data_IF_507579697354
#
_entry.id   IF_507579697354
#
_cell.length_a   1.000
_cell.length_b   1.000
_cell.length_c   1.000
_cell.angle_alpha   90.00
_cell.angle_beta   90.00
_cell.angle_gamma   90.00
#
_symmetry.space_group_name_H-M   'P 1'
#
loop_
_entity.id
_entity.type
_entity.pdbx_description
1 polymer ?
#
# COMPACT_ATOMS: atom_id res chain seq x y z
N UNK A 1 22.38 11.55 98.31
CA UNK A 1 21.25 12.29 97.96
C UNK A 1 20.37 12.36 96.67
N UNK A 2 19.43 12.15 96.60
CA UNK A 2 18.08 12.00 94.57
C UNK A 2 18.60 11.60 93.79
N UNK A 3 17.78 10.29 93.57
CA UNK A 3 17.11 9.43 92.63
C UNK A 3 17.05 10.23 91.57
N UNK A 4 16.72 9.63 90.46
CA UNK A 4 15.54 9.50 89.00
C UNK A 4 14.99 11.09 87.92
N UNK A 5 14.99 10.12 86.95
CA UNK A 5 14.16 10.58 86.19
C UNK A 5 13.11 11.37 85.40
N UNK A 6 12.15 11.49 84.57
CA UNK A 6 12.98 11.47 83.21
C UNK A 6 12.00 12.32 82.18
N UNK A 7 12.50 12.11 80.54
CA UNK A 7 11.74 12.48 79.49
C UNK A 7 10.51 13.35 79.40
N UNK A 8 10.63 14.30 78.82
CA UNK A 8 9.31 15.08 78.18
C UNK A 8 9.42 15.53 76.76
N UNK A 9 9.41 14.91 75.46
CA UNK A 9 8.58 15.19 74.45
C UNK A 9 7.76 15.95 74.38
N UNK A 10 8.06 17.34 73.95
CA UNK A 10 7.24 18.47 73.72
C UNK A 10 6.87 18.13 72.10
N UNK A 11 5.94 17.28 71.73
CA UNK A 11 5.21 17.11 70.42
C UNK A 11 4.70 18.41 70.26
N UNK A 12 5.33 18.78 68.73
CA UNK A 12 4.61 20.27 67.88
C UNK A 12 3.71 19.87 66.87
N UNK A 13 2.64 18.88 67.65
CA UNK A 13 1.30 18.97 66.54
C UNK A 13 0.79 19.76 65.77
N UNK A 14 1.73 19.97 64.27
CA UNK A 14 0.77 20.69 63.70
C UNK A 14 0.59 19.18 62.84
N UNK A 15 -0.97 19.34 62.41
CA UNK A 15 -1.64 18.02 61.55
C UNK A 15 -1.40 17.91 60.05
N UNK A 16 -0.61 16.77 60.49
CA UNK A 16 -0.58 16.11 58.60
C UNK A 16 -2.26 15.70 58.82
N UNK A 17 -3.10 17.06 58.64
CA UNK A 17 -3.85 16.55 57.33
C UNK A 17 -3.84 15.56 56.45
N UNK A 18 -4.74 14.67 56.32
CA UNK A 18 -4.29 13.36 55.52
C UNK A 18 -4.88 13.97 54.23
N UNK A 19 -3.66 14.65 53.18
CA UNK A 19 -3.55 14.51 52.17
C UNK A 19 -5.01 13.94 51.59
N UNK A 20 -6.44 14.46 51.44
CA UNK A 20 -7.47 13.79 51.42
C UNK A 20 -8.02 13.34 50.09
N UNK A 21 -7.80 11.98 49.14
CA UNK A 21 -7.94 11.51 48.32
C UNK A 21 -9.21 12.43 47.46
N UNK A 22 -8.85 13.52 46.82
CA UNK A 22 -9.33 13.97 45.65
C UNK A 22 -10.12 13.22 44.71
N UNK A 23 -11.55 12.64 45.15
CA UNK A 23 -12.21 11.75 44.53
C UNK A 23 -12.01 12.54 42.85
N UNK A 24 -10.88 12.02 42.04
CA UNK A 24 -10.97 13.18 40.78
C UNK A 24 -11.74 12.11 39.82
N UNK A 25 -12.93 12.74 39.97
CA UNK A 25 -14.03 12.24 39.04
C UNK A 25 -13.64 12.79 37.53
N UNK A 26 -12.85 12.19 37.18
CA UNK A 26 -12.08 12.93 35.65
C UNK A 26 -12.87 12.37 34.65
N UNK A 27 -13.00 13.16 33.22
CA UNK A 27 -13.62 12.63 31.73
C UNK A 27 -12.44 12.43 31.14
N UNK A 28 -12.20 11.11 30.54
CA UNK A 28 -11.37 10.87 29.40
C UNK A 28 -11.78 11.15 28.14
N UNK A 29 -11.13 11.95 26.74
CA UNK A 29 -11.49 12.31 26.12
C UNK A 29 -9.97 12.07 25.11
N UNK A 30 -10.38 12.13 23.85
CA UNK A 30 -9.28 12.13 22.77
C UNK A 30 -9.05 13.55 22.15
N UNK A 31 -7.74 13.78 21.99
CA UNK A 31 -7.44 14.62 21.63
C UNK A 31 -5.70 13.84 20.60
N UNK A 32 -5.77 15.25 19.49
CA UNK A 32 -4.74 14.46 18.42
C UNK A 32 -3.46 15.76 18.48
N UNK A 33 -1.81 14.83 18.79
CA UNK A 33 -1.08 16.48 18.49
C UNK A 33 0.26 14.89 17.90
N UNK A 34 0.96 15.85 17.05
CA UNK A 34 1.61 15.30 16.04
C UNK A 34 2.24 13.92 15.91
N UNK A 35 1.13 13.56 15.11
CA UNK A 35 0.56 12.26 14.58
C UNK A 35 0.13 11.11 15.29
N UNK A 36 0.31 11.43 16.79
CA UNK A 36 -0.84 10.76 17.78
C UNK A 36 -2.19 10.82 18.41
N UNK A 37 -2.57 10.12 18.95
CA UNK A 37 -3.85 9.90 19.90
C UNK A 37 -3.71 10.05 21.02
N UNK A 38 -4.08 11.21 21.76
CA UNK A 38 -4.22 11.29 23.15
C UNK A 38 -5.23 11.49 23.94
N UNK A 39 -5.47 10.26 24.99
CA UNK A 39 -6.31 10.70 26.00
C UNK A 39 -5.86 11.65 27.01
N UNK A 40 -6.96 12.72 26.81
CA UNK A 40 -7.25 13.57 27.74
C UNK A 40 -8.36 13.64 29.21
N UNK A 41 -6.86 13.85 29.90
CA UNK A 41 -7.51 13.98 31.78
C UNK A 41 -8.31 15.65 31.71
N UNK A 42 -9.41 15.62 32.36
CA UNK A 42 -10.21 17.35 32.39
C UNK A 42 -10.70 16.99 33.80
N UNK A 43 -10.32 18.08 35.13
CA UNK A 43 -11.22 18.60 36.06
C UNK A 43 -12.47 18.78 35.82
N UNK A 44 -13.23 18.63 36.70
CA UNK A 44 -14.82 18.73 36.61
C UNK A 44 -15.25 19.89 36.58
N UNK A 45 -16.48 20.51 36.55
CA UNK A 45 -17.05 21.39 36.87
C UNK A 45 -16.12 23.23 35.86
N UNK A 46 -15.80 22.50 34.72
CA UNK A 46 -14.91 24.38 34.11
C UNK A 46 -15.42 23.77 32.36
N UNK A 47 -15.78 24.78 31.29
CA UNK A 47 -15.68 25.04 30.24
C UNK A 47 -14.57 24.91 30.02
N UNK A 48 -14.38 23.85 29.24
CA UNK A 48 -12.69 23.22 28.18
C UNK A 48 -13.33 23.83 26.94
N UNK A 49 -12.12 24.30 26.05
CA UNK A 49 -12.18 23.84 24.55
C UNK A 49 -11.11 24.11 23.95
N UNK A 50 -10.82 23.25 23.10
CA UNK A 50 -9.36 22.21 22.54
C UNK A 50 -9.80 21.63 21.12
N UNK A 51 -8.52 21.89 20.46
CA UNK A 51 -8.70 21.54 19.22
C UNK A 51 -6.79 21.16 18.53
N UNK A 52 -6.13 20.71 18.07
CA UNK A 52 -5.19 20.54 16.94
C UNK A 52 -4.85 20.09 15.35
N UNK A 53 -5.03 20.73 14.72
CA UNK A 53 -4.26 19.81 13.42
C UNK A 53 -2.88 20.58 12.54
N UNK A 54 -2.26 19.94 11.57
CA UNK A 54 -0.66 20.75 10.83
C UNK A 54 -1.45 20.59 9.50
N UNK A 55 -0.30 21.78 9.22
CA UNK A 55 0.10 21.74 7.60
C UNK A 55 -0.70 22.27 6.52
N UNK A 56 -2.23 21.58 6.76
CA UNK A 56 -1.89 21.72 4.72
C UNK A 56 -3.88 21.54 4.53
N UNK A 57 -4.49 22.10 5.35
CA UNK A 57 -6.23 22.16 4.68
C UNK A 57 -7.00 22.85 6.48
N UNK A 58 -7.95 23.51 5.85
CA UNK A 58 -8.92 23.85 7.28
C UNK A 58 -10.27 23.76 7.31
N UNK A 59 -11.08 23.28 8.24
CA UNK A 59 -12.11 23.48 8.01
C UNK A 59 -12.89 23.25 9.18
N UNK A 60 -14.17 24.21 9.12
CA UNK A 60 -14.72 24.58 10.49
C UNK A 60 -15.99 24.39 11.63
N UNK A 61 -16.48 24.80 12.54
CA UNK A 61 -17.73 24.87 13.33
C UNK A 61 -17.73 25.09 14.62
N UNK A 62 -18.51 25.21 15.38
CA UNK A 62 -18.76 25.59 16.82
C UNK A 62 -19.78 24.96 18.06
N UNK A 63 -19.26 24.68 19.20
CA UNK A 63 -20.20 24.16 20.17
C UNK A 63 -19.72 24.26 21.71
N UNK A 64 -21.05 24.15 22.16
CA UNK A 64 -21.06 24.38 24.61
C UNK A 64 -21.31 23.03 25.07
N UNK A 65 -20.69 22.76 26.13
CA UNK A 65 -21.03 21.31 26.42
C UNK A 65 -22.13 21.61 27.62
N UNK A 66 -23.34 21.42 27.51
CA UNK A 66 -24.22 20.79 29.19
C UNK A 66 -25.04 19.93 28.69
N UNK A 67 -24.28 18.60 29.33
CA UNK A 67 -24.94 17.11 29.29
C UNK A 67 -25.88 16.85 28.10
N UNK A 68 -25.95 17.44 26.75
CA UNK A 68 -26.50 16.69 25.68
C UNK A 68 -25.18 16.95 24.85
N UNK A 69 -24.93 15.66 24.19
CA UNK A 69 -24.03 15.43 22.95
C UNK A 69 -24.45 16.77 22.04
N UNK A 70 -23.15 17.84 21.80
CA UNK A 70 -22.84 18.38 20.04
C UNK A 70 -21.88 18.41 20.01
N UNK A 71 -21.39 18.51 18.75
CA UNK A 71 -20.24 18.17 18.12
C UNK A 71 -19.60 19.53 17.47
N UNK A 72 -18.69 19.49 17.36
CA UNK A 72 -17.89 20.96 17.04
C UNK A 72 -16.18 21.53 16.79
N UNK A 73 -15.30 21.73 16.35
CA UNK A 73 -14.02 22.34 16.43
C UNK A 73 -13.40 23.76 16.29
N UNK A 74 -12.41 24.47 16.51
CA UNK A 74 -11.97 25.73 16.06
C UNK A 74 -10.24 25.76 16.23
N UNK A 75 -9.45 26.62 15.36
CA UNK A 75 -8.04 26.19 15.05
C UNK A 75 -7.38 27.37 15.98
N UNK A 76 -5.73 26.83 15.75
CA UNK A 76 -4.47 27.39 16.57
C UNK A 76 -2.89 27.40 15.39
N UNK A 77 -2.10 27.72 16.14
CA UNK A 77 -0.70 27.82 16.01
C UNK A 77 0.67 27.80 17.18
N UNK A 78 1.18 26.81 16.46
CA UNK A 78 2.51 27.09 17.84
C UNK A 78 3.70 28.26 17.69
N UNK A 79 4.30 28.86 18.99
CA UNK A 79 5.09 30.09 18.85
C UNK A 79 6.31 29.17 20.21
N UNK A 80 7.14 28.77 20.14
CA UNK A 80 7.89 28.61 21.20
C UNK A 80 7.26 27.60 22.20
N UNK A 81 7.41 27.75 23.50
CA UNK A 81 7.12 27.05 24.75
C UNK A 81 5.01 27.38 24.70
N UNK A 82 4.57 28.09 24.10
CA UNK A 82 3.47 28.71 23.76
C UNK A 82 2.49 28.45 22.45
N UNK A 83 1.44 27.77 22.92
CA UNK A 83 0.35 27.71 21.97
C UNK A 83 -0.64 28.83 22.43
N UNK A 84 -1.12 29.64 21.09
CA UNK A 84 -1.77 31.00 21.37
C UNK A 84 -3.18 30.23 20.54
N UNK A 85 -3.96 30.33 21.14
CA UNK A 85 -5.72 29.88 20.40
C UNK A 85 -6.43 31.30 20.49
N UNK A 86 -6.46 31.32 18.76
CA UNK A 86 -6.75 32.93 18.23
C UNK A 86 -7.77 33.24 17.95
N UNK A 87 -8.87 32.56 18.49
CA UNK A 87 -10.75 33.19 18.69
C UNK A 87 -10.46 33.44 19.69
N UNK A 88 -10.64 33.19 21.05
CA UNK A 88 -9.83 33.41 22.69
C UNK A 88 -9.07 34.42 23.50
N UNK A 89 -8.50 35.07 22.65
CA UNK A 89 -6.78 35.52 23.10
C UNK A 89 -5.81 34.70 24.28
N UNK A 90 -6.26 33.82 24.28
CA UNK A 90 -5.79 33.19 25.54
C UNK A 90 -4.55 32.31 25.42
N UNK A 91 -3.82 32.22 26.31
CA UNK A 91 -2.36 31.34 25.99
C UNK A 91 -2.69 30.29 26.50
N UNK A 92 -2.02 29.07 26.19
CA UNK A 92 -1.47 27.72 27.22
C UNK A 92 0.16 27.66 27.19
N UNK A 93 0.62 27.35 28.60
CA UNK A 93 2.12 26.93 28.35
C UNK A 93 2.11 25.43 28.44
N UNK A 94 3.24 24.79 27.39
CA UNK A 94 3.64 23.79 27.83
C UNK A 94 4.48 23.55 29.18
N UNK A 95 3.65 22.88 29.99
CA UNK A 95 4.48 22.39 31.37
C UNK A 95 5.76 21.05 31.18
N UNK A 96 5.22 20.54 30.32
CA UNK A 96 5.80 19.23 30.16
C UNK A 96 5.52 18.40 28.66
N UNK A 97 6.82 17.81 28.11
CA UNK A 97 7.17 17.18 26.93
C UNK A 97 7.49 16.28 26.40
N UNK A 98 6.74 14.94 27.12
CA UNK A 98 7.88 13.71 26.30
C UNK A 98 6.98 13.15 25.21
N UNK A 99 7.93 12.07 24.73
CA UNK A 99 6.69 11.20 24.30
C UNK A 99 5.51 10.23 24.42
N UNK A 100 5.46 10.35 25.33
CA UNK A 100 4.04 9.45 25.72
C UNK A 100 3.12 10.67 26.72
N UNK A 101 3.49 11.52 27.06
CA UNK A 101 2.78 12.08 27.73
C UNK A 101 2.83 13.89 27.56
N UNK A 102 1.92 14.92 27.15
CA UNK A 102 1.61 16.54 27.34
C UNK A 102 1.11 17.08 28.48
N UNK A 103 1.69 17.97 29.10
CA UNK A 103 0.68 18.70 29.88
C UNK A 103 1.22 19.76 29.61
N UNK A 104 -0.21 20.72 29.43
CA UNK A 104 -0.15 22.30 29.19
C UNK A 104 -1.08 22.71 30.61
N UNK A 105 -0.19 24.00 30.84
CA UNK A 105 -1.08 24.45 31.81
C UNK A 105 -2.32 26.01 31.25
N UNK A 106 -3.39 25.29 31.59
CA UNK A 106 -4.31 26.36 31.35
C UNK A 106 -4.59 28.02 31.76
N UNK A 107 -4.30 29.04 31.65
CA UNK A 107 -4.33 30.10 32.12
C UNK A 107 -5.79 31.19 31.66
N UNK A 108 -6.41 31.23 32.73
CA UNK A 108 -7.75 32.18 32.26
C UNK A 108 -7.24 33.54 32.24
N UNK A 109 -8.17 34.18 31.37
CA UNK A 109 -7.94 35.63 31.44
C UNK A 109 -7.86 36.82 32.67
N UNK A 110 -8.95 35.95 33.60
CA UNK A 110 -9.26 36.73 35.31
C UNK A 110 -8.70 35.33 36.05
N UNK A 111 -7.12 35.97 36.66
CA UNK A 111 -6.08 35.67 37.59
C UNK A 111 -7.19 35.64 38.63
N UNK A 112 -8.12 35.07 39.27
CA UNK A 112 -8.67 34.45 40.14
C UNK A 112 -9.41 33.33 40.27
N UNK A 113 -8.93 31.97 40.94
CA UNK A 113 -9.25 30.75 41.64
C UNK A 113 -9.31 30.02 40.23
N UNK A 114 -8.10 29.01 39.64
CA UNK A 114 -8.21 27.71 39.45
C UNK A 114 -6.78 27.23 38.31
N UNK A 115 -5.84 26.91 38.35
CA UNK A 115 -5.22 26.87 37.65
C UNK A 115 -4.95 25.12 37.58
N UNK A 116 -5.34 24.25 36.40
CA UNK A 116 -5.25 22.97 36.41
C UNK A 116 -4.29 22.85 35.27
N UNK A 117 -3.54 21.82 35.43
CA UNK A 117 -3.04 21.08 34.28
C UNK A 117 -4.04 19.93 33.45
N UNK A 118 -4.18 20.01 32.74
CA UNK A 118 -4.52 19.18 31.49
C UNK A 118 -3.52 18.00 31.02
N UNK A 119 -3.64 16.93 31.35
CA UNK A 119 -2.71 15.51 30.87
C UNK A 119 -3.46 15.48 29.50
N UNK A 120 -2.54 15.03 28.46
CA UNK A 120 -3.10 14.07 27.71
C UNK A 120 -1.60 12.82 27.41
N UNK A 121 -2.18 11.42 27.40
CA UNK A 121 -1.16 10.68 27.23
C UNK A 121 -1.51 9.79 26.40
N UNK A 122 -0.28 9.62 25.47
CA UNK A 122 -1.14 8.59 24.03
C UNK A 122 -1.66 7.35 23.88
N UNK A 123 -2.81 6.88 23.51
CA UNK A 123 -3.18 5.53 23.38
C UNK A 123 -2.19 4.79 22.81
N UNK A 124 -1.47 4.14 24.00
CA UNK A 124 -0.52 3.28 22.83
C UNK A 124 -1.32 1.36 22.85
N UNK A 125 -2.14 1.46 22.85
CA UNK A 125 -3.30 0.26 22.50
C UNK A 125 -3.16 -0.07 21.14
N UNK A 126 -2.99 -1.39 20.93
CA UNK A 126 -2.87 -1.95 19.65
C UNK A 126 -3.62 -1.45 18.02
N UNK A 127 -5.31 -1.41 18.74
CA UNK A 127 -6.18 -1.00 18.21
C UNK A 127 -6.42 0.63 17.79
N UNK A 128 -6.06 1.60 18.74
CA UNK A 128 -5.65 2.82 18.62
C UNK A 128 -4.69 2.76 17.53
N UNK A 129 -3.31 2.40 17.22
CA UNK A 129 -2.25 2.37 16.77
C UNK A 129 -2.57 2.10 15.49
N UNK A 130 -3.72 0.79 14.94
CA UNK A 130 -3.99 0.63 13.63
C UNK A 130 -5.24 1.57 13.16
N UNK A 131 -6.13 2.32 13.79
CA UNK A 131 -6.94 3.11 13.68
C UNK A 131 -6.18 4.33 13.24
N UNK A 132 -4.74 5.05 14.13
CA UNK A 132 -4.43 6.10 13.80
C UNK A 132 -3.96 5.93 12.61
N UNK A 133 -3.25 4.52 11.85
CA UNK A 133 -2.49 4.77 11.16
C UNK A 133 -3.26 4.49 10.04
N UNK A 134 -4.71 3.70 9.97
CA UNK A 134 -5.56 4.34 8.65
C UNK A 134 -5.87 5.92 8.95
N UNK A 135 -6.25 6.38 9.69
CA UNK A 135 -6.49 8.03 9.95
C UNK A 135 -5.18 8.40 9.11
N UNK A 136 -4.47 8.57 9.43
CA UNK A 136 -3.00 9.07 8.74
C UNK A 136 -2.55 9.02 7.10
N UNK A 137 -3.10 7.62 7.26
CA UNK A 137 -3.28 7.06 5.62
C UNK A 137 -4.25 7.65 4.71
N UNK A 138 -5.00 7.75 5.55
CA UNK A 138 -6.11 8.51 4.51
C UNK A 138 -5.57 10.13 3.89
N UNK A 139 -5.01 11.13 5.36
CA UNK A 139 -4.91 11.67 5.44
C UNK A 139 -3.83 12.10 3.80
N UNK A 140 -2.73 11.46 3.84
CA UNK A 140 -1.75 11.47 2.87
C UNK A 140 -2.09 10.87 1.72
N UNK A 141 -2.90 10.26 1.50
CA UNK A 141 -3.87 9.82 -0.08
C UNK A 141 -4.41 11.17 -0.40
N UNK A 142 -4.73 12.49 0.08
CA UNK A 142 -5.69 13.50 0.07
C UNK A 142 -4.84 14.74 -0.58
N UNK A 143 -2.91 14.09 -0.79
CA UNK A 143 -2.35 14.82 -1.31
C UNK A 143 -2.44 14.16 -3.28
N UNK A 144 -2.44 15.07 -3.89
CA UNK A 144 -2.11 14.65 -5.25
C UNK A 144 -1.28 14.18 -5.99
N UNK A 145 0.07 14.39 -5.27
CA UNK A 145 1.37 14.19 -6.05
C UNK A 145 0.96 12.46 -6.41
N UNK A 146 0.86 11.63 -5.58
CA UNK A 146 0.48 10.04 -6.55
C UNK A 146 -0.33 9.87 -7.11
N UNK A 147 -1.53 10.35 -7.49
CA UNK A 147 -2.62 9.85 -8.74
C UNK A 147 -2.15 10.68 -9.79
N UNK A 148 -1.12 10.11 -10.11
CA UNK A 148 -0.20 10.74 -11.29
C UNK A 148 -0.40 9.36 -12.24
N UNK A 149 -0.12 8.19 -11.55
CA UNK A 149 -0.33 6.47 -12.11
C UNK A 149 0.94 6.25 -13.05
N UNK A 150 0.63 5.70 -14.10
CA UNK A 150 1.38 5.75 -15.10
C UNK A 150 1.63 6.99 -16.27
N UNK A 151 2.27 7.62 -16.72
CA UNK A 151 2.32 8.65 -18.01
C UNK A 151 3.85 8.48 -18.89
N UNK A 152 2.77 8.71 -20.34
CA UNK A 152 4.49 8.59 -21.30
C UNK A 152 5.42 9.08 -20.94
N UNK A 153 6.86 8.89 -21.10
CA UNK A 153 7.87 10.02 -21.81
C UNK A 153 7.29 10.92 -22.38
N UNK A 154 6.91 10.70 -23.60
CA UNK A 154 6.90 11.10 -24.56
C UNK A 154 5.42 11.99 -24.94
N UNK A 155 5.01 13.27 -24.38
CA UNK A 155 4.11 13.59 -24.04
C UNK A 155 2.89 13.34 -25.66
N UNK A 156 3.12 13.53 -26.49
CA UNK A 156 2.67 12.76 -28.47
C UNK A 156 2.39 11.37 -28.33
N UNK A 157 2.61 10.51 -27.39
CA UNK A 157 2.23 9.06 -27.07
C UNK A 157 1.03 8.72 -26.23
N UNK A 158 0.49 8.05 -27.29
CA UNK A 158 -1.10 7.33 -25.75
C UNK A 158 -0.45 6.42 -25.88
N UNK A 159 -0.65 5.61 -24.42
CA UNK A 159 -0.31 4.61 -23.94
C UNK A 159 -1.93 3.66 -24.16
N UNK A 160 -2.11 2.89 -24.61
CA UNK A 160 -3.18 1.62 -25.17
C UNK A 160 -3.06 0.73 -23.95
N UNK A 161 -1.84 0.33 -23.61
CA UNK A 161 -1.43 -1.18 -22.53
C UNK A 161 -0.75 -0.29 -21.47
N UNK A 162 -0.86 -0.54 -20.47
CA UNK A 162 -0.46 0.06 -19.35
C UNK A 162 1.06 -1.29 -18.58
N UNK A 163 1.64 -0.79 -17.76
CA UNK A 163 2.62 -1.83 -17.46
C UNK A 163 1.93 -2.33 -16.09
N UNK A 164 2.25 -3.97 -16.64
CA UNK A 164 1.67 -5.34 -16.07
C UNK A 164 2.42 -6.35 -15.21
N UNK A 165 2.73 -6.54 -13.96
CA UNK A 165 3.18 -7.42 -13.01
C UNK A 165 2.56 -9.02 -12.91
N UNK A 166 3.45 -9.69 -13.51
CA UNK A 166 2.92 -11.47 -12.72
C UNK A 166 2.20 -11.31 -11.86
N UNK A 167 2.41 -11.01 -10.39
CA UNK A 167 1.98 -11.33 -9.08
C UNK A 167 0.84 -10.08 -8.85
N UNK A 168 1.35 -9.33 -8.80
CA UNK A 168 0.88 -7.87 -8.78
C UNK A 168 0.13 -7.12 -9.45
N UNK A 169 -0.44 -7.45 -10.79
CA UNK A 169 -0.97 -7.28 -11.92
C UNK A 169 -0.71 -5.40 -12.23
N UNK A 170 -2.03 -4.35 -11.86
CA UNK A 170 -1.33 -3.54 -11.95
C UNK A 170 -0.93 -2.23 -10.99
N UNK A 171 -1.42 -2.98 -9.55
CA UNK A 171 -1.30 -2.71 -8.48
C UNK A 171 0.31 -2.53 -7.68
N UNK A 172 1.35 -1.79 -7.72
CA UNK A 172 2.52 -1.80 -7.41
C UNK A 172 2.29 -1.14 -5.81
N UNK A 173 1.24 -0.85 -5.17
CA UNK A 173 1.78 -0.64 -4.12
C UNK A 173 1.41 -1.78 -3.28
N UNK A 174 0.85 -3.31 -3.27
CA UNK A 174 0.58 -4.28 -3.13
C UNK A 174 2.33 -4.97 -3.27
N UNK A 175 2.85 -4.60 -3.98
CA UNK A 175 4.38 -5.19 -4.62
C UNK A 175 4.98 -4.70 -2.88
N UNK A 176 5.57 -3.15 -3.29
CA UNK A 176 6.11 -2.67 -2.25
C UNK A 176 5.41 -2.84 -0.77
N UNK A 177 4.23 -2.64 -0.19
CA UNK A 177 3.83 -3.49 0.92
C UNK A 177 4.30 -4.93 1.15
N UNK A 178 4.27 -5.61 0.27
CA UNK A 178 4.19 -7.24 0.74
C UNK A 178 6.07 -7.53 0.81
N UNK A 179 6.71 -7.02 0.19
CA UNK A 179 8.41 -6.90 -0.15
C UNK A 179 8.73 -5.83 0.89
N UNK A 180 8.50 -5.51 1.70
CA UNK A 180 9.08 -4.05 2.48
C UNK A 180 9.51 -4.45 3.34
N UNK A 181 10.78 -4.26 3.74
CA UNK A 181 11.52 -4.36 4.93
C UNK A 181 11.64 -3.48 5.23
N UNK A 182 10.82 -3.11 6.83
CA UNK A 182 10.19 -1.97 7.84
C UNK A 182 11.66 -1.52 8.73
N UNK A 183 12.46 0.11 8.37
CA UNK A 183 13.71 0.34 8.99
C UNK A 183 13.78 -0.13 10.54
N UNK A 184 14.47 -0.69 10.85
CA UNK A 184 13.90 -1.20 12.73
C UNK A 184 14.34 -0.28 13.64
N UNK A 185 14.77 0.91 13.62
CA UNK A 185 15.07 2.24 14.61
C UNK A 185 13.45 2.53 14.43
N UNK A 186 12.88 2.40 13.24
CA UNK A 186 11.87 3.16 13.14
C UNK A 186 10.51 2.77 13.42
N UNK A 187 10.66 0.95 12.92
CA UNK A 187 9.68 0.03 13.62
C UNK A 187 9.48 0.12 15.09
N UNK A 188 10.85 0.39 16.01
CA UNK A 188 11.32 0.34 17.52
C UNK A 188 9.89 1.73 17.90
N UNK A 189 10.05 2.49 17.06
CA UNK A 189 9.74 3.72 17.79
C UNK A 189 8.04 4.10 16.87
N UNK A 190 7.79 2.51 16.49
CA UNK A 190 6.27 3.15 15.96
C UNK A 190 5.65 4.57 14.74
N UNK A 191 7.21 4.46 14.10
CA UNK A 191 6.99 6.32 13.50
C UNK A 191 6.44 5.77 11.97
N UNK A 192 5.09 5.86 11.82
CA UNK A 192 4.64 5.61 10.95
C UNK A 192 4.38 6.48 9.45
N UNK A 193 4.61 6.60 8.22
CA UNK A 193 4.79 7.53 6.95
C UNK A 193 4.94 7.36 5.74
N UNK A 194 4.67 8.00 4.89
CA UNK A 194 4.46 7.26 3.76
C UNK A 194 5.76 7.88 2.48
N UNK A 195 5.98 7.47 1.21
CA UNK A 195 6.56 8.13 0.27
C UNK A 195 5.93 7.48 -1.33
N UNK A 196 6.39 8.57 -1.86
CA UNK A 196 5.98 8.62 -2.85
C UNK A 196 7.21 8.49 -4.26
N UNK A 197 7.46 7.66 -4.99
CA UNK A 197 8.73 7.35 -6.13
C UNK A 197 7.94 7.09 -7.36
N UNK A 198 8.65 8.02 -8.15
CA UNK A 198 8.46 7.91 -9.71
C UNK A 198 9.69 7.33 -10.68
N UNK A 199 9.92 6.21 -11.03
CA UNK A 199 10.57 5.56 -11.99
C UNK A 199 10.10 5.58 -13.40
N UNK A 200 11.27 5.79 -14.34
CA UNK A 200 10.85 4.84 -15.50
C UNK A 200 10.96 3.72 -15.99
N UNK A 201 10.14 3.48 -17.10
CA UNK A 201 10.09 1.79 -17.07
C UNK A 201 10.38 1.42 -18.75
N UNK A 202 11.23 0.77 -18.79
CA UNK A 202 11.77 0.79 -20.11
C UNK A 202 11.02 -0.08 -21.06
N UNK A 203 11.61 -0.31 -22.54
CA UNK A 203 10.70 -1.06 -23.41
C UNK A 203 10.84 -2.98 -23.29
N UNK A 204 11.91 -2.92 -22.28
CA UNK A 204 11.91 -4.32 -21.74
C UNK A 204 11.28 -4.78 -20.19
N UNK A 205 10.83 -3.85 -19.83
CA UNK A 205 9.50 -3.95 -18.51
C UNK A 205 10.77 -3.31 -17.48
N UNK A 206 11.56 -3.39 -17.31
CA UNK A 206 12.42 -2.70 -16.10
C UNK A 206 12.69 -1.91 -15.41
N UNK A 207 12.63 -1.41 -14.32
CA UNK A 207 12.68 -0.04 -13.95
C UNK A 207 14.12 0.67 -14.28
N UNK A 208 14.02 1.85 -14.19
CA UNK A 208 15.27 2.55 -14.60
C UNK A 208 15.43 4.08 -13.57
N UNK A 209 15.88 5.44 -14.00
CA UNK A 209 15.67 6.61 -13.34
C UNK A 209 14.70 6.70 -12.12
N UNK A 210 15.36 6.24 -11.00
CA UNK A 210 14.73 6.51 -9.62
C UNK A 210 14.61 7.50 -8.92
N UNK A 211 13.54 8.04 -8.81
CA UNK A 211 13.39 9.48 -8.11
C UNK A 211 12.19 9.69 -7.69
N UNK A 212 12.53 9.75 -5.99
CA UNK A 212 11.72 9.73 -5.06
C UNK A 212 11.21 11.44 -5.25
N UNK A 213 9.90 11.42 -4.71
CA UNK A 213 9.31 12.66 -5.05
C UNK A 213 8.81 13.30 -4.02
N UNK A 214 8.44 12.53 -2.75
CA UNK A 214 7.75 12.62 -1.10
C UNK A 214 8.60 11.50 -0.48
N UNK A 215 9.15 12.39 1.15
CA UNK A 215 9.30 11.24 1.57
C UNK A 215 9.72 11.98 3.16
N UNK A 216 8.82 11.11 4.18
CA UNK A 216 9.11 11.85 5.71
C UNK A 216 10.46 11.53 6.30
N UNK A 217 11.15 10.10 6.06
CA UNK A 217 12.76 10.03 6.20
C UNK A 217 13.01 9.03 5.72
N UNK A 218 14.57 9.73 5.80
CA UNK A 218 15.38 8.90 4.15
C UNK A 218 15.81 7.43 4.65
N UNK A 219 15.38 7.17 5.89
CA UNK A 219 15.15 5.70 6.19
C UNK A 219 14.71 4.56 5.11
N UNK A 220 13.26 5.23 5.07
CA UNK A 220 12.30 4.85 4.32
C UNK A 220 12.58 4.98 2.94
N UNK A 221 13.12 5.88 1.91
CA UNK A 221 14.11 5.97 0.71
C UNK A 221 14.95 4.93 -0.08
N UNK A 222 16.05 4.22 0.91
CA UNK A 222 16.67 3.34 1.18
C UNK A 222 15.84 2.02 0.87
N UNK A 223 14.94 1.93 1.50
CA UNK A 223 14.20 0.81 1.22
C UNK A 223 13.19 0.95 -0.12
N UNK A 224 12.86 1.77 -0.27
CA UNK A 224 12.22 1.96 -1.98
C UNK A 224 13.33 1.52 -2.95
N UNK A 225 14.53 2.37 -3.12
CA UNK A 225 15.61 2.17 -3.90
C UNK A 225 15.72 1.25 -4.54
N UNK A 226 16.13 0.18 -3.38
CA UNK A 226 15.91 -1.23 -2.78
C UNK A 226 14.91 -2.20 -3.50
N UNK A 227 13.66 -1.77 -3.58
CA UNK A 227 12.67 -2.67 -3.76
C UNK A 227 12.17 -2.17 -5.61
N UNK A 228 12.63 -0.81 -5.85
CA UNK A 228 12.44 -0.60 -7.02
C UNK A 228 13.55 -1.45 -7.69
N UNK A 229 15.20 -1.43 -7.57
CA UNK A 229 15.92 -2.39 -7.49
C UNK A 229 15.94 -3.28 -8.36
N UNK A 230 14.93 -3.96 -7.19
CA UNK A 230 14.51 -6.00 -7.34
C UNK A 230 13.05 -5.53 -7.79
N UNK A 231 12.50 -5.00 -8.78
CA UNK A 231 11.38 -5.01 -9.26
C UNK A 231 11.57 -6.07 -10.25
N UNK A 232 10.71 -7.16 -10.02
CA UNK A 232 11.01 -8.02 -11.28
C UNK A 232 10.25 -7.49 -12.74
N UNK A 233 10.88 -7.79 -13.98
CA UNK A 233 10.35 -6.97 -14.82
C UNK A 233 8.74 -7.58 -15.55
N UNK A 234 8.11 -6.31 -16.04
CA UNK A 234 6.46 -6.30 -16.38
C UNK A 234 6.75 -6.41 -17.52
N UNK A 235 5.23 -6.35 -18.16
CA UNK A 235 4.75 -6.51 -19.48
C UNK A 235 4.80 -4.92 -19.65
N UNK A 236 5.92 -4.31 -20.66
CA UNK A 236 6.01 -3.15 -20.41
C UNK A 236 4.44 -2.29 -21.51
N UNK A 237 4.61 -1.41 -21.08
CA UNK A 237 3.53 -0.18 -22.07
C UNK A 237 3.45 -0.17 -23.30
N UNK A 238 2.40 -0.16 -24.06
CA UNK A 238 2.31 -0.25 -25.65
C UNK A 238 1.88 1.00 -26.19
N UNK A 239 1.87 1.59 -27.42
CA UNK A 239 1.26 2.42 -27.99
C UNK A 239 0.11 1.48 -28.58
N UNK A 240 -0.78 2.56 -29.29
CA UNK A 240 -1.85 2.45 -29.88
C UNK A 240 -1.53 0.90 -31.17
N UNK A 241 -0.21 1.23 -31.76
CA UNK A 241 0.30 0.27 -32.66
C UNK A 241 0.63 -1.12 -31.85
N UNK A 242 0.87 -1.26 -30.48
CA UNK A 242 1.13 -2.22 -30.10
C UNK A 242 2.72 -1.90 -29.99
N UNK A 243 3.43 -0.97 -30.46
CA UNK A 243 4.88 -0.55 -30.05
C UNK A 243 5.14 -1.04 -28.53
N UNK A 244 6.22 -1.91 -28.14
CA UNK A 244 6.30 -1.39 -26.95
C UNK A 244 7.44 0.46 -26.48
N UNK A 245 7.03 0.82 -25.24
CA UNK A 245 7.03 2.45 -25.48
C UNK A 245 7.95 2.51 -23.63
N UNK A 246 8.41 3.38 -23.58
CA UNK A 246 8.91 3.95 -22.36
C UNK A 246 8.29 4.73 -21.26
N UNK A 247 7.59 4.30 -20.13
CA UNK A 247 6.85 5.50 -19.28
C UNK A 247 7.64 5.58 -17.70
N UNK A 248 7.24 7.00 -17.50
CA UNK A 248 7.14 6.87 -15.62
C UNK A 248 6.06 6.15 -15.42
N UNK A 249 6.25 5.99 -14.11
CA UNK A 249 5.19 5.52 -12.96
C UNK A 249 5.69 5.84 -12.03
N UNK A 250 4.51 6.55 -11.22
CA UNK A 250 4.75 6.94 -9.81
C UNK A 250 3.62 5.67 -8.81
N UNK A 251 4.35 5.40 -7.93
CA UNK A 251 3.66 4.64 -6.44
C UNK A 251 3.67 5.35 -5.56
N UNK A 252 2.22 5.44 -4.70
CA UNK A 252 2.51 6.02 -3.38
C UNK A 252 2.88 4.20 -2.11
N UNK A 253 3.74 4.97 -1.36
CA UNK A 253 4.12 3.67 -0.40
C UNK A 253 3.79 3.49 0.62
N UNK A 254 2.65 2.97 1.67
CA UNK A 254 2.93 3.59 2.72
C UNK A 254 3.53 2.75 3.88
N UNK A 255 3.93 3.15 4.95
CA UNK A 255 4.96 2.90 6.14
C UNK A 255 4.32 2.82 7.38
N UNK A 256 3.32 1.65 7.16
CA UNK A 256 2.42 1.62 8.39
C UNK A 256 2.94 0.64 9.59
N UNK A 257 3.50 1.06 10.84
CA UNK A 257 4.14 -0.16 11.45
C UNK A 257 3.89 -1.63 12.05
N UNK A 258 2.31 -1.65 12.86
CA UNK A 258 0.96 -2.51 12.82
C UNK A 258 0.61 -3.08 11.48
N UNK A 259 -0.09 -2.28 10.47
CA UNK A 259 -0.01 -3.02 9.29
C UNK A 259 1.63 -3.51 9.18
N UNK A 260 2.78 -3.42 8.87
CA UNK A 260 3.80 -4.48 8.69
C UNK A 260 4.17 -5.64 9.85
N UNK A 261 4.02 -4.91 11.28
CA UNK A 261 4.08 -6.82 11.61
C UNK A 261 3.29 -7.61 11.38
N UNK A 262 1.69 -7.25 11.53
CA UNK A 262 0.51 -8.24 11.05
C UNK A 262 0.49 -8.86 9.39
N UNK A 263 1.37 -8.13 8.43
CA UNK A 263 2.04 -8.98 6.91
C UNK A 263 3.15 -9.88 7.56
N UNK A 264 4.03 -9.62 8.43
CA UNK A 264 5.18 -10.39 8.64
C UNK A 264 4.77 -11.73 9.20
N UNK A 265 3.67 -11.57 10.38
CA UNK A 265 3.08 -12.55 11.52
C UNK A 265 2.38 -13.08 10.08
N UNK A 266 1.70 -12.88 9.40
CA UNK A 266 0.70 -13.93 8.47
C UNK A 266 1.71 -14.47 7.28
N UNK A 267 2.97 -13.59 6.59
CA UNK A 267 3.64 -14.25 5.74
C UNK A 267 4.51 -15.28 6.50
N UNK A 268 4.87 -15.15 7.57
CA UNK A 268 5.64 -16.53 8.37
C UNK A 268 4.55 -17.69 9.04
N UNK A 269 3.11 -17.47 8.86
CA UNK A 269 2.20 -18.64 8.99
C UNK A 269 2.24 -19.30 7.93
N UNK A 270 2.05 -18.51 6.68
CA UNK A 270 2.01 -18.81 5.14
C UNK A 270 3.06 -19.41 4.56
N UNK A 271 4.06 -19.24 4.99
CA UNK A 271 5.64 -19.50 4.93
C UNK A 271 5.39 -21.46 5.37
N UNK A 272 4.66 -21.57 6.58
CA UNK A 272 4.96 -23.05 7.21
C UNK A 272 3.75 -23.49 6.55
N UNK A 273 3.02 -23.25 6.31
CA UNK A 273 1.51 -23.89 5.81
C UNK A 273 1.85 -24.36 4.27
N UNK A 274 3.09 -23.15 3.36
CA UNK A 274 3.37 -23.76 2.23
C UNK A 274 4.28 -25.23 2.33
N UNK A 275 5.07 -25.10 3.27
CA UNK A 275 6.00 -26.86 3.31
C UNK A 275 4.87 -27.88 3.80
N UNK A 276 3.75 -27.95 3.57
CA UNK A 276 2.74 -28.68 4.39
C UNK A 276 1.74 -29.02 3.10
N UNK A 277 2.34 -28.11 1.38
CA UNK A 277 1.15 -28.07 0.68
C UNK A 277 1.71 -28.51 -0.43
N UNK A 278 1.25 -29.21 -1.47
CA UNK A 278 1.53 -29.41 -2.73
C UNK A 278 1.06 -28.34 -3.45
N UNK A 279 1.60 -27.17 -3.43
CA UNK A 279 1.50 -25.86 -4.84
C UNK A 279 2.07 -25.89 -6.26
N UNK A 280 1.00 -25.42 -6.65
CA UNK A 280 0.76 -25.35 -8.29
C UNK A 280 1.22 -23.90 -8.43
N UNK A 281 2.50 -23.67 -8.83
CA UNK A 281 3.16 -22.47 -8.80
C UNK A 281 3.39 -21.62 -10.00
N UNK A 282 2.56 -22.29 -11.04
CA UNK A 282 2.62 -21.92 -12.41
C UNK A 282 1.16 -21.60 -13.09
N UNK A 283 0.54 -20.81 -13.75
CA UNK A 283 -0.65 -20.75 -14.81
C UNK A 283 -0.21 -20.92 -16.08
N UNK A 284 -0.13 -21.09 -16.86
CA UNK A 284 -0.33 -21.73 -18.16
C UNK A 284 -0.48 -20.21 -18.70
N UNK A 285 -0.10 -20.41 -20.23
CA UNK A 285 0.09 -18.91 -20.88
C UNK A 285 -1.29 -19.47 -21.77
N UNK A 286 -2.12 -18.29 -22.05
CA UNK A 286 -3.29 -18.52 -22.81
C UNK A 286 -3.29 -17.31 -24.06
N UNK A 287 -4.67 -17.90 -24.78
CA UNK A 287 -5.03 -16.91 -26.28
C UNK A 287 -6.25 -16.39 -26.08
N UNK A 288 -6.31 -14.74 -26.16
CA UNK A 288 -7.99 -14.62 -25.56
C UNK A 288 -8.03 -14.56 -24.37
N UNK A 289 -9.14 -15.45 -24.38
CA UNK A 289 -9.37 -16.16 -23.15
C UNK A 289 -9.32 -17.58 -22.79
N UNK A 290 -9.09 -17.80 -21.35
CA UNK A 290 -9.11 -18.78 -20.95
C UNK A 290 -9.57 -20.19 -21.47
N UNK A 291 -10.18 -20.13 -23.03
CA UNK A 291 -10.65 -21.32 -23.17
C UNK A 291 -9.87 -22.24 -24.16
N UNK A 292 -9.60 -23.83 -23.62
CA UNK A 292 -8.76 -24.52 -24.81
C UNK A 292 -8.81 -24.51 -26.35
N UNK A 293 -10.14 -23.99 -26.14
CA UNK A 293 -10.23 -23.77 -28.00
C UNK A 293 -9.93 -22.62 -28.83
N UNK A 294 -9.88 -21.83 -27.90
CA UNK A 294 -9.56 -20.46 -28.56
C UNK A 294 -8.69 -20.13 -29.65
N UNK A 295 -7.50 -20.90 -29.56
CA UNK A 295 -6.35 -21.30 -30.35
C UNK A 295 -6.68 -22.32 -31.96
N UNK A 296 -7.62 -23.30 -31.19
CA UNK A 296 -8.29 -23.88 -32.50
C UNK A 296 -9.18 -22.92 -33.70
N UNK A 297 -9.98 -22.59 -32.62
CA UNK A 297 -10.83 -21.46 -33.43
C UNK A 297 -10.68 -20.65 -34.16
N UNK A 298 -9.68 -19.80 -34.22
CA UNK A 298 -8.85 -18.79 -34.36
C UNK A 298 -7.99 -19.22 -35.79
N UNK A 299 -7.61 -20.54 -35.76
CA UNK A 299 -6.86 -20.68 -36.49
C UNK A 299 -7.96 -21.19 -37.93
N UNK A 300 -8.98 -22.36 -37.55
CA UNK A 300 -10.11 -22.88 -38.15
C UNK A 300 -10.65 -21.40 -39.29
N UNK A 301 -11.21 -20.40 -38.11
CA UNK A 301 -11.94 -19.07 -38.34
C UNK A 301 -11.23 -18.28 -40.27
N UNK A 302 -9.63 -18.99 -40.23
CA UNK A 302 -8.76 -18.15 -40.77
C UNK A 302 -7.89 -19.04 -42.19
N UNK A 303 -8.78 -20.69 -42.15
CA UNK A 303 -8.34 -21.91 -42.45
C UNK A 303 -8.85 -21.57 -43.54
N UNK A 304 -8.26 -21.85 -45.00
CA UNK A 304 -9.15 -21.96 -46.12
C UNK A 304 -8.11 -23.27 -47.06
N UNK A 305 -8.93 -24.40 -47.36
CA UNK A 305 -8.40 -24.77 -47.93
C UNK A 305 -9.54 -26.34 -48.58
N UNK A 306 -8.80 -27.11 -49.97
CA UNK A 306 -9.72 -27.80 -50.82
C UNK A 306 -10.01 -29.57 -49.98
N UNK A 307 -11.02 -29.63 -49.42
CA UNK A 307 -11.14 -30.73 -49.38
C UNK A 307 -10.94 -31.87 -50.21
N UNK A 308 -10.79 -31.89 -51.41
CA UNK A 308 -10.78 -32.61 -52.55
C UNK A 308 -9.35 -33.21 -52.33
N UNK A 309 -7.90 -31.93 -52.02
CA UNK A 309 -7.06 -32.60 -51.52
C UNK A 309 -6.27 -33.74 -50.72
N UNK A 310 -7.50 -34.42 -50.39
CA UNK A 310 -7.76 -35.42 -49.03
C UNK A 310 -7.72 -36.79 -49.74
N UNK A 311 -7.92 -36.58 -51.15
CA UNK A 311 -7.95 -38.04 -52.14
C UNK A 311 -8.56 -38.98 -51.23
N UNK A 312 -9.37 -39.16 -50.84
CA UNK A 312 -10.55 -40.12 -50.34
C UNK A 312 -10.30 -40.31 -48.59
N UNK A 313 -9.04 -39.48 -48.31
CA UNK A 313 -9.36 -39.85 -46.72
C UNK A 313 -10.69 -38.59 -45.96
N UNK A 314 -10.36 -39.11 -44.96
CA UNK A 314 -12.48 -38.41 -43.98
C UNK A 314 -11.41 -37.60 -43.12
N UNK A 315 -10.02 -37.27 -43.33
CA UNK A 315 -9.31 -36.80 -42.54
C UNK A 315 -8.35 -36.65 -42.81
N UNK A 316 -7.43 -35.20 -42.52
CA UNK A 316 -5.89 -35.06 -42.27
C UNK A 316 -5.74 -33.99 -41.02
N UNK A 317 -4.67 -34.81 -40.25
CA UNK A 317 -4.24 -33.75 -38.91
C UNK A 317 -2.67 -33.34 -39.21
N UNK A 318 -2.51 -32.03 -39.00
CA UNK A 318 -1.45 -31.81 -38.51
C UNK A 318 -1.53 -31.38 -36.95
N UNK A 319 0.05 -30.89 -36.74
CA UNK A 319 0.39 -30.76 -35.40
C UNK A 319 1.29 -29.52 -35.28
N UNK A 320 1.50 -28.66 -34.87
CA UNK A 320 2.31 -27.38 -34.89
C UNK A 320 2.52 -26.83 -33.01
N UNK A 321 4.04 -26.84 -33.37
CA UNK A 321 4.39 -25.71 -32.04
C UNK A 321 4.50 -24.77 -31.97
N UNK A 322 3.87 -24.16 -30.67
CA UNK A 322 4.03 -22.32 -30.69
C UNK A 322 5.34 -22.06 -29.63
N UNK A 323 6.27 -21.51 -29.81
CA UNK A 323 7.12 -20.74 -28.89
C UNK A 323 6.65 -19.30 -28.41
N UNK A 324 6.19 -19.21 -27.23
CA UNK A 324 5.96 -17.94 -26.73
C UNK A 324 6.90 -17.29 -25.66
N UNK A 325 7.50 -16.39 -25.83
CA UNK A 325 8.49 -15.31 -24.96
C UNK A 325 7.24 -15.03 -23.29
N UNK A 326 8.68 -14.52 -22.65
CA UNK A 326 7.74 -13.81 -21.18
C UNK A 326 7.41 -12.82 -21.53
N UNK A 327 7.12 -12.18 -22.59
CA UNK A 327 6.17 -10.94 -23.21
C UNK A 327 4.81 -11.34 -23.87
N UNK A 328 4.85 -12.89 -23.92
CA UNK A 328 3.76 -13.27 -24.79
C UNK A 328 3.57 -13.22 -26.11
N UNK A 329 4.69 -12.77 -26.89
CA UNK A 329 5.45 -13.01 -27.89
C UNK A 329 5.17 -14.15 -28.60
N UNK A 330 5.24 -14.55 -29.60
CA UNK A 330 5.15 -15.70 -30.86
C UNK A 330 6.49 -15.74 -31.13
N UNK A 331 7.83 -16.33 -30.82
CA UNK A 331 9.15 -16.55 -31.27
C UNK A 331 9.92 -17.55 -31.93
N UNK A 332 8.49 -18.40 -32.00
CA UNK A 332 8.77 -19.90 -32.99
C UNK A 332 7.65 -20.40 -33.46
N UNK A 333 7.55 -20.89 -34.71
CA UNK A 333 6.21 -21.82 -34.99
C UNK A 333 6.85 -22.89 -35.74
N UNK A 334 6.47 -24.05 -35.94
CA UNK A 334 7.15 -25.34 -36.19
C UNK A 334 5.87 -26.67 -36.35
N UNK A 335 6.35 -26.80 -37.52
CA UNK A 335 5.32 -27.78 -37.78
C UNK A 335 5.97 -29.06 -36.91
N UNK A 336 5.39 -29.74 -36.44
CA UNK A 336 6.00 -31.17 -35.12
C UNK A 336 5.73 -32.02 -35.96
N UNK A 337 3.87 -32.38 -36.51
CA UNK A 337 4.10 -33.36 -37.78
C UNK A 337 3.00 -32.87 -39.12
N UNK A 338 3.21 -32.85 -39.75
CA UNK A 338 2.40 -32.43 -40.99
C UNK A 338 1.18 -33.17 -41.20
N UNK A 339 0.61 -31.83 -41.83
CA UNK A 339 -1.05 -32.58 -42.32
C UNK A 339 -0.87 -33.76 -43.49
N UNK A 340 0.47 -33.61 -43.65
CA UNK A 340 0.46 -34.18 -45.40
C UNK A 340 0.12 -33.68 -46.82
N UNK A 341 -0.20 -32.34 -46.51
CA UNK A 341 0.02 -31.10 -48.13
C UNK A 341 0.38 -29.87 -47.34
N UNK A 342 1.51 -29.76 -48.03
CA UNK A 342 2.48 -28.97 -47.53
C UNK A 342 2.06 -27.44 -47.46
N UNK A 343 1.07 -26.85 -48.43
CA UNK A 343 0.60 -25.69 -48.75
C UNK A 343 -0.26 -25.64 -47.32
N UNK A 344 -0.93 -26.19 -46.83
CA UNK A 344 -2.04 -26.21 -45.64
C UNK A 344 -1.47 -26.12 -44.46
N UNK A 345 0.14 -26.82 -44.28
CA UNK A 345 0.70 -26.83 -42.99
C UNK A 345 1.81 -25.56 -43.28
N UNK A 346 1.61 -24.93 -44.32
CA UNK A 346 2.53 -23.34 -44.51
C UNK A 346 1.37 -22.85 -44.09
N UNK A 347 -0.15 -22.65 -44.50
CA UNK A 347 -0.93 -21.69 -44.07
C UNK A 347 -1.14 -22.02 -42.38
N UNK A 348 -1.30 -22.66 -42.22
CA UNK A 348 -1.31 -22.86 -40.81
C UNK A 348 -0.21 -21.84 -39.85
N UNK A 349 1.07 -22.44 -40.43
CA UNK A 349 2.65 -21.57 -39.98
C UNK A 349 2.22 -19.86 -39.92
N UNK A 350 1.61 -19.60 -40.99
CA UNK A 350 1.38 -18.31 -40.85
C UNK A 350 0.34 -17.74 -40.44
N UNK A 351 -1.17 -18.27 -40.38
CA UNK A 351 -2.34 -17.77 -39.60
C UNK A 351 -1.47 -17.54 -37.99
N UNK A 352 -0.72 -18.69 -37.17
CA UNK A 352 -0.45 -18.62 -35.96
C UNK A 352 0.83 -17.61 -35.56
N UNK A 353 1.76 -17.47 -36.79
CA UNK A 353 2.60 -16.39 -36.31
C UNK A 353 1.78 -14.87 -36.72
N UNK A 354 1.26 -14.53 -37.07
CA UNK A 354 -0.03 -13.50 -37.34
C UNK A 354 -1.18 -13.41 -35.99
N UNK A 355 -0.81 -13.97 -35.03
CA UNK A 355 -1.67 -14.45 -33.92
C UNK A 355 -1.51 -13.17 -33.14
N UNK A 356 -2.33 -12.51 -32.68
CA UNK A 356 -2.04 -11.38 -31.49
C UNK A 356 -1.25 -11.97 -30.33
N UNK A 357 -0.54 -11.23 -29.47
CA UNK A 357 0.23 -11.19 -28.45
C UNK A 357 -0.59 -12.28 -27.26
N UNK A 358 -0.07 -13.42 -26.66
CA UNK A 358 -0.55 -14.01 -25.74
C UNK A 358 -0.63 -13.52 -23.99
N UNK A 359 -1.31 -13.83 -23.08
CA UNK A 359 -1.06 -13.95 -21.75
C UNK A 359 0.38 -14.80 -21.67
N UNK A 360 1.59 -14.90 -21.28
CA UNK A 360 2.51 -15.30 -21.13
C UNK A 360 2.06 -16.43 -19.78
N UNK A 361 3.15 -17.46 -19.30
CA UNK A 361 2.70 -18.10 -18.41
C UNK A 361 3.48 -16.97 -17.39
N UNK A 362 2.71 -17.50 -15.79
CA UNK A 362 3.22 -16.91 -14.81
C UNK A 362 3.65 -17.85 -13.50
N UNK A 363 5.21 -17.76 -13.50
CA UNK A 363 6.07 -18.46 -12.25
C UNK A 363 5.16 -18.11 -10.57
N UNK A 364 4.71 -17.92 -9.68
CA UNK A 364 4.18 -17.09 -9.05
C UNK A 364 5.47 -17.33 -7.55
N UNK A 365 6.65 -18.22 -7.82
CA UNK A 365 7.43 -18.74 -7.23
C UNK A 365 8.16 -17.33 -6.49
N UNK A 366 8.56 -16.58 -5.46
CA UNK A 366 9.16 -15.52 -4.85
C UNK A 366 9.03 -14.28 -5.49
N UNK A 367 9.13 -13.58 -6.43
CA UNK A 367 8.59 -12.48 -6.41
C UNK A 367 7.34 -12.72 -7.57
N UNK A 368 7.41 -13.57 -8.22
CA UNK A 368 6.83 -14.12 -9.49
C UNK A 368 7.36 -13.76 -10.77
N UNK A 369 7.37 -14.19 -11.45
CA UNK A 369 7.54 -13.37 -13.42
C UNK A 369 6.85 -14.37 -14.37
N UNK A 370 7.18 -13.63 -15.14
CA UNK A 370 6.81 -13.70 -16.63
C UNK A 370 7.96 -15.51 -17.12
N UNK A 371 7.35 -16.62 -17.95
CA UNK A 371 8.05 -17.17 -18.37
C UNK A 371 8.12 -17.67 -19.57
N UNK A 372 8.94 -18.11 -20.79
CA UNK A 372 8.49 -19.08 -21.89
C UNK A 372 7.82 -20.20 -22.13
N UNK A 373 6.75 -20.25 -22.93
CA UNK A 373 5.85 -21.32 -22.47
C UNK A 373 5.94 -22.30 -24.18
N UNK A 374 5.42 -23.48 -24.26
CA UNK A 374 5.40 -24.02 -25.55
C UNK A 374 4.02 -25.03 -25.35
N UNK A 375 3.40 -24.48 -26.76
CA UNK A 375 1.92 -24.58 -26.99
C UNK A 375 2.10 -25.93 -28.31
N UNK A 376 1.18 -27.11 -28.24
CA UNK A 376 1.34 -27.80 -28.94
C UNK A 376 -0.38 -28.04 -29.66
N UNK A 377 -0.17 -27.09 -30.40
CA UNK A 377 -2.23 -27.49 -31.66
C UNK A 377 -2.12 -28.31 -32.66
N UNK A 378 -2.97 -29.48 -32.56
CA UNK A 378 -3.36 -30.00 -33.25
C UNK A 378 -4.67 -28.94 -34.07
N UNK A 379 -4.22 -29.44 -35.52
CA UNK A 379 -5.00 -28.84 -36.43
C UNK A 379 -5.95 -30.19 -37.04
N UNK A 380 -7.36 -29.97 -37.36
CA UNK A 380 -8.18 -30.99 -38.11
C UNK A 380 -8.52 -30.41 -39.44
N UNK A 381 -8.24 -30.95 -40.48
CA UNK A 381 -8.70 -30.79 -41.92
C UNK A 381 -9.41 -32.20 -42.33
N UNK A 382 -10.92 -31.16 -42.69
CA UNK A 382 -12.06 -32.14 -42.47
C UNK A 382 -12.46 -32.50 -43.93
N UNK A 383 -13.06 -33.57 -44.90
CA UNK A 383 -13.32 -33.75 -46.20
C UNK A 383 -15.35 -33.36 -45.48
N UNK A 384 -15.63 -32.11 -45.66
CA UNK A 384 -16.63 -31.25 -45.48
C UNK A 384 -17.82 -32.21 -46.51
N UNK A 385 -18.00 -33.26 -46.93
CA UNK A 385 -18.74 -33.79 -47.27
C UNK A 385 -19.99 -34.71 -46.54
N UNK A 386 -20.62 -33.57 -46.14
CA UNK A 386 -22.23 -33.84 -45.43
C UNK A 386 -22.76 -34.35 -46.70
#
# INVERSE_FOLDING_TARGET
MKHFLPILFIFSFNLVSPLLAQDKNCADMSALLENKIWKVQLPKDKQYAMEMEFRSAGWRTTFLYDEKQTKTFYSYSLHGDTIKVFESGKNCIIQELTDSTLTFLYLPESLTIGVAPVRCTTDNSIQGLRENEKRLDSIWRKEDIWNKGTAPINKTQAIKEYPRWAVWDYDLEKYFVSQMKYPKELLKKNVAGHSVVMFSIDTLGLPREINILTTIHKEFDKEIIRLTKELPHCLPCRDKNGKRIECFHTVYVPFLPQHYRDRVKSDSIAEEELKQSFVEWETVSYFEKANPYAVTNYINERLTYDPKLLNGKKEAKGIYTIRIDSYGEIIKVETLRSCGIPEWDKQVLQIIKGMPRWTPTINYYGKGEYHNSVWTVPVLFKNDNR
#
